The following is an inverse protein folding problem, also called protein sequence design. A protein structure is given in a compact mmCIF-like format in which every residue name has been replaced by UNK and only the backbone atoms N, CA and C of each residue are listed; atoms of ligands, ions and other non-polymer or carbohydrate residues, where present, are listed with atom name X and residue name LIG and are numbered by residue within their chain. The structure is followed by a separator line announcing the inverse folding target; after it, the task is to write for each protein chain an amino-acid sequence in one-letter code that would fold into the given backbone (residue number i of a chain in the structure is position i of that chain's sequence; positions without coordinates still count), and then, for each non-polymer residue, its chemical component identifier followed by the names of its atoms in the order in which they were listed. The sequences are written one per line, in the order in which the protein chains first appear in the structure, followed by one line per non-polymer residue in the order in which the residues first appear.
data_IF_176306576449
#
_entry.id   IF_176306576449
#
_cell.length_a   1.000
_cell.length_b   1.000
_cell.length_c   1.000
_cell.angle_alpha   90.00
_cell.angle_beta   90.00
_cell.angle_gamma   90.00
#
_symmetry.space_group_name_H-M   'P 1'
#
loop_
_entity.id
_entity.type
_entity.pdbx_description
1 polymer ?
#
# COMPACT_ATOMS: atom_id res chain seq x y z
N UNK A 1 28.19 49.24 60.19
CA UNK A 1 26.93 49.29 60.69
C UNK A 1 26.10 49.76 60.43
N UNK A 2 24.68 49.34 59.95
CA UNK A 2 23.98 48.11 60.02
C UNK A 2 22.79 48.22 59.51
N UNK A 3 22.03 47.50 58.87
CA UNK A 3 20.53 46.99 58.05
C UNK A 3 20.19 47.94 57.40
N UNK A 4 19.84 47.87 56.49
CA UNK A 4 18.50 48.51 54.97
C UNK A 4 17.79 47.64 55.47
N UNK A 5 16.16 48.24 56.36
CA UNK A 5 15.09 47.25 55.98
C UNK A 5 14.28 47.56 54.77
N UNK A 6 13.04 46.38 54.08
CA UNK A 6 12.31 46.38 53.63
C UNK A 6 11.30 47.74 53.72
N UNK A 7 10.73 48.39 52.50
CA UNK A 7 9.33 49.12 52.85
C UNK A 7 8.88 49.32 51.48
N UNK A 8 8.56 48.83 50.86
CA UNK A 8 7.08 49.16 49.69
C UNK A 8 5.97 50.15 50.45
N UNK A 9 4.68 50.29 49.55
CA UNK A 9 4.56 50.68 48.81
C UNK A 9 3.86 51.99 48.78
N UNK A 10 3.99 53.02 47.59
CA UNK A 10 2.44 53.72 46.94
C UNK A 10 3.08 54.69 46.18
N UNK A 11 2.38 54.44 44.86
CA UNK A 11 1.62 55.31 43.83
C UNK A 11 1.12 55.10 42.51
N UNK A 12 -0.46 55.13 42.65
CA UNK A 12 -1.21 55.96 41.48
C UNK A 12 -1.75 54.42 40.77
N UNK A 13 -3.42 54.42 40.71
CA UNK A 13 -4.46 54.08 40.36
C UNK A 13 -3.99 54.66 38.83
N UNK A 14 -4.31 53.58 37.50
CA UNK A 14 -4.58 54.27 35.86
C UNK A 14 -5.90 53.45 36.03
N UNK A 15 -7.32 53.72 36.18
CA UNK A 15 -8.48 53.48 35.27
C UNK A 15 -8.21 52.97 33.95
N UNK A 16 -8.22 52.14 33.52
CA UNK A 16 -8.42 51.68 31.79
C UNK A 16 -9.60 51.16 31.36
N UNK A 17 -10.78 51.64 31.30
CA UNK A 17 -11.40 50.74 30.56
C UNK A 17 -11.38 50.80 28.98
N UNK A 18 -11.21 49.59 29.03
CA UNK A 18 -11.26 49.20 27.34
C UNK A 18 -11.72 47.84 27.04
N UNK A 19 -12.52 47.91 26.43
CA UNK A 19 -13.54 46.47 25.92
C UNK A 19 -13.21 46.01 25.51
N UNK A 20 -13.70 44.60 25.41
CA UNK A 20 -12.98 43.36 24.98
C UNK A 20 -14.16 43.25 23.95
N UNK A 21 -13.60 43.54 22.30
CA UNK A 21 -13.94 43.62 21.71
C UNK A 21 -13.30 42.17 20.98
N UNK A 22 -13.77 40.64 21.18
CA UNK A 22 -13.20 39.85 20.54
C UNK A 22 -13.84 39.77 18.64
N UNK A 23 -13.29 39.83 18.16
CA UNK A 23 -13.27 39.66 16.81
C UNK A 23 -13.56 38.50 16.21
N UNK A 24 -15.17 38.24 16.17
CA UNK A 24 -15.74 37.09 16.11
C UNK A 24 -15.63 37.57 14.15
N UNK A 25 -15.34 36.92 13.31
CA UNK A 25 -15.66 36.60 11.70
C UNK A 25 -14.94 35.53 11.00
N UNK A 26 -14.95 34.33 10.04
CA UNK A 26 -16.39 33.92 10.20
C UNK A 26 -16.19 33.04 10.58
N UNK A 27 -17.42 31.87 10.99
CA UNK A 27 -17.09 30.37 10.86
C UNK A 27 -17.42 30.01 9.21
N UNK A 28 -16.27 29.20 8.88
CA UNK A 28 -16.53 28.09 8.51
C UNK A 28 -16.32 26.78 9.28
N UNK A 29 -17.02 26.27 9.93
CA UNK A 29 -16.50 24.58 10.61
C UNK A 29 -16.34 24.02 9.25
N UNK A 30 -15.51 23.24 8.87
CA UNK A 30 -15.78 22.36 7.77
C UNK A 30 -16.64 21.40 8.74
N UNK A 31 -17.65 20.82 7.60
CA UNK A 31 -18.57 20.43 8.11
C UNK A 31 -18.56 19.04 8.89
N UNK A 32 -18.81 18.91 10.13
CA UNK A 32 -18.39 17.86 10.60
C UNK A 32 -20.16 17.18 10.79
N UNK A 33 -20.16 17.05 10.08
CA UNK A 33 -21.31 15.98 9.66
C UNK A 33 -21.04 15.39 8.77
N UNK A 34 -19.91 14.52 8.25
CA UNK A 34 -20.79 13.08 7.86
C UNK A 34 -20.28 12.38 8.89
N UNK A 35 -20.86 11.74 9.46
CA UNK A 35 -20.91 10.15 10.29
C UNK A 35 -21.21 9.34 9.30
N UNK A 36 -19.80 9.47 8.28
CA UNK A 36 -19.61 8.40 7.63
C UNK A 36 -20.06 6.88 8.18
N UNK A 37 -21.22 5.93 7.84
CA UNK A 37 -20.80 4.68 8.51
C UNK A 37 -19.64 4.06 7.92
N UNK A 38 -18.90 3.72 9.27
CA UNK A 38 -17.90 2.98 9.13
C UNK A 38 -17.73 1.96 8.25
N UNK A 39 -18.29 1.85 7.50
CA UNK A 39 -18.83 0.69 6.79
C UNK A 39 -19.68 1.45 5.67
N UNK A 40 -18.86 2.73 4.43
CA UNK A 40 -19.83 2.75 4.09
C UNK A 40 -20.34 1.79 2.55
N UNK A 41 -21.54 1.84 2.29
CA UNK A 41 -21.83 0.99 0.78
C UNK A 41 -21.67 2.57 -0.48
N UNK A 42 -21.48 3.05 -0.08
CA UNK A 42 -21.01 4.19 -1.76
C UNK A 42 -19.45 3.84 -1.76
N UNK A 43 -18.78 4.17 -2.61
CA UNK A 43 -17.04 5.00 -2.76
C UNK A 43 -17.07 5.55 -2.19
N UNK A 44 -15.84 5.74 -1.37
CA UNK A 44 -15.03 7.29 -1.17
C UNK A 44 -13.98 6.82 -2.07
N UNK A 45 -13.63 8.06 -2.60
CA UNK A 45 -12.78 8.55 -3.57
C UNK A 45 -11.08 9.01 -3.13
N UNK A 46 -10.30 8.03 -3.44
CA UNK A 46 -8.92 8.31 -3.26
C UNK A 46 -8.13 8.68 -4.45
N UNK A 47 -7.74 10.09 -4.81
CA UNK A 47 -7.40 9.66 -5.50
C UNK A 47 -8.18 9.50 -7.51
N UNK A 48 -7.81 8.79 -8.25
CA UNK A 48 -8.32 8.60 -9.17
C UNK A 48 -9.90 7.17 -8.58
N UNK A 49 -9.06 6.62 -7.53
CA UNK A 49 -9.50 4.97 -6.99
C UNK A 49 -11.35 5.28 -6.28
N UNK A 50 -11.90 4.78 -6.70
CA UNK A 50 -13.45 4.43 -5.93
C UNK A 50 -13.05 3.42 -4.35
N UNK A 51 -12.98 3.52 -3.69
CA UNK A 51 -12.89 2.46 -2.38
C UNK A 51 -14.09 2.58 -1.34
N UNK A 52 -14.37 1.29 -1.68
CA UNK A 52 -16.07 0.61 -1.47
C UNK A 52 -15.65 -0.78 -0.91
N UNK A 53 -16.28 -1.59 0.00
CA UNK A 53 -16.65 -2.82 0.22
C UNK A 53 -15.98 -3.70 -0.29
N UNK A 54 -14.96 -4.80 -0.26
CA UNK A 54 -14.65 -5.39 1.08
C UNK A 54 -13.14 -4.50 1.14
N UNK A 55 -12.71 -3.11 0.76
CA UNK A 55 -11.86 -2.46 0.57
C UNK A 55 -12.45 -1.43 2.13
N UNK A 56 -11.47 -0.92 2.59
CA UNK A 56 -12.02 0.29 3.71
C UNK A 56 -10.62 1.10 4.00
N UNK A 57 -11.20 2.40 4.45
CA UNK A 57 -10.01 2.92 4.77
C UNK A 57 -9.35 2.67 5.94
N UNK A 58 -8.24 3.11 5.96
CA UNK A 58 -7.47 2.62 7.32
C UNK A 58 -8.13 3.71 8.39
N UNK A 59 -8.51 4.61 8.50
CA UNK A 59 -9.59 5.55 9.42
C UNK A 59 -11.08 5.33 10.25
N UNK A 60 -11.31 4.42 8.78
CA UNK A 60 -12.77 4.26 8.82
C UNK A 60 -12.85 3.24 10.28
N UNK A 61 -12.97 3.56 10.93
CA UNK A 61 -13.17 2.32 12.78
C UNK A 61 -14.57 2.90 13.22
N UNK A 62 -14.83 1.61 13.85
CA UNK A 62 -15.95 1.66 14.56
C UNK A 62 -15.50 0.59 16.55
N UNK A 63 -16.31 0.93 17.11
CA UNK A 63 -16.32 0.33 18.57
C UNK A 63 -17.55 -0.40 19.08
N UNK A 64 -17.48 -1.47 19.69
CA UNK A 64 -17.69 -2.30 20.25
C UNK A 64 -18.42 -1.70 21.25
N UNK A 65 -19.66 -1.97 22.33
CA UNK A 65 -20.17 -1.81 23.64
C UNK A 65 -19.26 -1.83 24.89
N UNK A 66 -18.05 -2.95 24.20
CA UNK A 66 -17.68 -3.40 25.29
C UNK A 66 -15.17 -2.86 24.98
N UNK A 67 -15.20 -1.45 23.93
CA UNK A 67 -14.58 -0.71 23.63
C UNK A 67 -13.30 -1.33 22.85
N UNK A 68 -13.92 -2.24 21.97
CA UNK A 68 -12.98 -3.15 20.88
C UNK A 68 -13.39 -2.18 19.96
N UNK A 69 -12.31 -2.27 19.02
CA UNK A 69 -12.17 -1.54 17.50
C UNK A 69 -12.20 -2.26 16.92
N UNK A 70 -12.99 -1.74 15.69
CA UNK A 70 -13.55 -2.48 15.01
C UNK A 70 -13.21 -1.57 13.02
N UNK A 71 -12.94 -2.84 11.72
CA UNK A 71 -13.16 -1.88 10.84
C UNK A 71 -14.10 -3.03 9.99
N UNK A 72 -14.69 -2.56 8.78
CA UNK A 72 -15.76 -3.00 7.86
C UNK A 72 -14.56 -3.41 6.59
N UNK A 73 -14.29 -4.60 6.38
CA UNK A 73 -13.12 -4.44 4.94
C UNK A 73 -12.95 -6.19 5.73
N UNK A 74 -11.97 -6.69 4.33
CA UNK A 74 -11.28 -7.73 4.94
C UNK A 74 -9.63 -7.21 5.07
N UNK A 75 -9.21 -7.83 6.20
CA UNK A 75 -8.12 -7.49 6.96
C UNK A 75 -6.94 -7.10 6.18
N UNK A 76 -7.18 -7.62 5.10
CA UNK A 76 -5.68 -7.35 3.97
C UNK A 76 -5.86 -6.14 3.02
N UNK A 77 -7.17 -5.71 3.08
CA UNK A 77 -7.83 -5.08 1.87
C UNK A 77 -8.21 -3.21 2.75
N UNK A 78 -6.79 -3.44 3.62
CA UNK A 78 -6.88 -1.79 4.64
C UNK A 78 -5.93 -0.80 3.23
N UNK A 79 -6.78 0.70 3.03
CA UNK A 79 -6.51 1.25 2.37
C UNK A 79 -6.34 2.49 3.27
N UNK A 80 -4.96 3.30 2.92
CA UNK A 80 -4.30 4.41 3.54
C UNK A 80 -4.60 5.57 2.19
N UNK A 81 -5.32 6.40 2.79
CA UNK A 81 -5.41 7.82 1.56
C UNK A 81 -4.11 8.80 2.33
N UNK A 82 -3.43 8.76 1.37
CA UNK A 82 -2.11 9.85 2.14
C UNK A 82 -2.40 11.02 0.57
N UNK A 83 -2.93 12.13 1.59
CA UNK A 83 -2.49 13.27 0.54
C UNK A 83 -0.90 13.63 0.88
N UNK A 84 -0.22 14.37 -0.44
CA UNK A 84 1.06 15.00 -0.41
C UNK A 84 1.38 16.34 -0.63
N UNK A 85 -0.44 17.15 -0.53
CA UNK A 85 -0.25 18.45 -0.64
C UNK A 85 -0.97 18.99 -2.40
N UNK A 86 -1.19 17.74 -2.98
CA UNK A 86 -1.30 17.71 -4.35
C UNK A 86 -2.48 16.90 -4.63
N UNK A 87 -2.31 15.47 -4.68
CA UNK A 87 -2.88 14.78 -4.71
C UNK A 87 -3.31 13.71 -3.58
N UNK A 88 -4.34 13.31 -3.58
CA UNK A 88 -4.29 11.84 -2.63
C UNK A 88 -3.86 10.54 -2.97
N UNK A 89 -3.17 9.67 -2.31
CA UNK A 89 -2.28 8.40 -3.23
C UNK A 89 -2.83 7.14 -2.40
N UNK A 90 -3.49 6.47 -2.59
CA UNK A 90 -3.97 5.17 -2.36
C UNK A 90 -3.40 4.28 -1.74
N UNK A 91 -3.01 3.73 -0.75
CA UNK A 91 -1.84 3.17 -0.77
C UNK A 91 -1.94 1.55 0.62
N UNK A 92 -1.98 0.38 0.03
CA UNK A 92 -2.20 -1.16 0.93
C UNK A 92 -0.82 -1.44 1.06
N UNK A 93 -0.78 -1.61 2.10
CA UNK A 93 0.32 -2.55 2.88
C UNK A 93 0.52 -3.62 2.71
N UNK A 94 0.88 -4.79 1.82
CA UNK A 94 1.55 -6.28 1.61
C UNK A 94 3.21 -6.32 2.15
N UNK A 95 2.49 -7.74 3.46
CA UNK A 95 4.16 -7.71 3.61
C UNK A 95 5.20 -6.54 4.76
N UNK A 96 4.23 -5.72 4.80
CA UNK A 96 5.15 -4.59 5.69
C UNK A 96 5.38 -3.07 4.01
N UNK A 97 5.51 -3.48 3.32
CA UNK A 97 6.09 -2.65 2.35
C UNK A 97 4.76 -1.84 1.17
N UNK A 98 4.55 -0.82 0.82
CA UNK A 98 3.98 -0.12 0.36
C UNK A 98 3.45 -0.17 -0.93
N UNK A 99 2.30 -0.85 -1.43
CA UNK A 99 2.08 -0.35 -2.98
C UNK A 99 0.51 0.18 -3.26
N UNK A 100 1.11 1.16 -4.29
CA UNK A 100 0.21 2.21 -4.48
C UNK A 100 -1.11 1.23 -5.16
N UNK A 101 -2.41 1.64 -5.00
CA UNK A 101 -3.75 1.15 -5.85
C UNK A 101 -3.52 2.02 -7.06
N UNK A 102 -3.43 1.81 -8.28
CA UNK A 102 -3.92 1.71 -9.22
C UNK A 102 -5.16 1.91 -9.74
N UNK A 103 -6.16 0.53 -9.52
CA UNK A 103 -7.65 0.60 -9.98
C UNK A 103 -7.89 -0.73 -9.30
N UNK A 104 -9.38 -0.78 -8.91
CA UNK A 104 -10.26 -1.72 -8.17
C UNK A 104 -11.40 -2.04 -9.15
N UNK A 105 -11.40 -3.11 -9.24
CA UNK A 105 -12.27 -4.19 -10.30
C UNK A 105 -13.60 -4.68 -9.55
N UNK A 106 -14.34 -4.03 -9.30
CA UNK A 106 -15.56 -4.88 -8.26
C UNK A 106 -16.39 -5.51 -9.18
N UNK A 107 -16.47 -5.86 -10.32
CA UNK A 107 -17.02 -6.48 -10.96
C UNK A 107 -16.66 -7.73 -11.25
N UNK A 108 -15.28 -7.74 -11.38
CA UNK A 108 -13.63 -9.19 -11.59
C UNK A 108 -13.74 -9.48 -10.15
N UNK A 109 -13.42 -8.63 -9.07
CA UNK A 109 -13.07 -8.84 -7.75
C UNK A 109 -11.50 -9.14 -8.31
N UNK A 110 -10.59 -7.90 -8.37
CA UNK A 110 -9.59 -7.81 -8.51
C UNK A 110 -9.27 -6.44 -8.47
N UNK A 111 -7.62 -6.38 -8.24
CA UNK A 111 -6.47 -5.09 -7.49
C UNK A 111 -5.70 -4.75 -8.25
N UNK A 112 -5.67 -3.69 -8.98
CA UNK A 112 -4.10 -3.47 -9.64
C UNK A 112 -3.33 -3.09 -9.06
N UNK A 113 -1.98 -3.36 -8.57
CA UNK A 113 -1.10 -2.75 -7.51
C UNK A 113 0.30 -2.18 -8.53
N UNK A 114 0.90 -1.35 -7.75
CA UNK A 114 2.28 -1.18 -8.10
C UNK A 114 2.83 -0.78 -6.84
N UNK A 115 4.30 -1.13 -7.07
CA UNK A 115 5.27 -0.89 -5.84
C UNK A 115 5.44 0.41 -6.02
N UNK A 116 5.40 1.24 -5.26
CA UNK A 116 5.25 2.82 -4.68
C UNK A 116 6.36 3.41 -5.13
N UNK A 117 7.77 2.43 -4.68
CA UNK A 117 9.26 3.29 -5.37
C UNK A 117 9.22 2.66 -6.70
N UNK A 118 8.12 1.53 -7.71
CA UNK A 118 8.35 1.79 -8.42
C UNK A 118 8.23 3.07 -9.88
N UNK A 119 6.60 4.06 -9.13
CA UNK A 119 6.28 4.88 -9.25
C UNK A 119 6.79 6.16 -9.48
N UNK A 120 7.94 6.21 -8.28
CA UNK A 120 8.73 7.56 -7.37
C UNK A 120 10.03 7.68 -8.55
N UNK A 121 10.50 6.70 -9.24
CA UNK A 121 11.67 6.08 -10.23
C UNK A 121 11.37 7.16 -11.49
N UNK A 122 12.60 7.09 -12.32
CA UNK A 122 12.52 7.65 -13.31
C UNK A 122 12.26 5.96 -14.77
N UNK A 123 12.57 6.11 -15.50
CA UNK A 123 12.65 5.27 -16.76
C UNK A 123 12.97 3.99 -16.23
N UNK A 124 14.29 3.91 -14.93
CA UNK A 124 14.58 2.99 -14.20
C UNK A 124 14.73 2.92 -12.72
N UNK A 125 13.58 2.65 -12.56
CA UNK A 125 13.08 2.81 -10.84
C UNK A 125 14.03 1.44 -10.43
N UNK A 126 14.32 1.96 -9.16
CA UNK A 126 15.38 0.51 -8.16
C UNK A 126 13.64 -0.05 -7.17
N UNK A 127 13.62 -1.03 -7.22
CA UNK A 127 12.71 -2.05 -6.56
C UNK A 127 13.50 -2.43 -5.22
N UNK A 128 12.83 -1.80 -3.97
CA UNK A 128 13.38 -2.48 -2.72
C UNK A 128 13.42 -3.93 -2.36
N UNK A 129 12.06 -4.57 -2.76
CA UNK A 129 11.38 -5.26 -1.63
C UNK A 129 10.71 -6.13 -2.74
N UNK A 130 10.45 -7.61 -2.64
CA UNK A 130 9.58 -8.61 -3.43
C UNK A 130 8.40 -8.75 -2.32
N UNK A 131 7.62 -8.97 -3.27
CA UNK A 131 6.00 -9.65 -2.34
C UNK A 131 5.75 -11.30 -2.74
N UNK A 132 5.76 -11.62 -2.10
CA UNK A 132 5.55 -13.38 -2.15
C UNK A 132 4.25 -13.27 -1.26
N UNK A 133 3.31 -14.02 -1.49
CA UNK A 133 2.17 -14.49 -0.58
C UNK A 133 2.53 -15.38 0.21
N UNK A 134 2.90 -14.82 1.54
CA UNK A 134 2.92 -15.79 2.64
C UNK A 134 1.75 -15.86 3.30
N UNK A 135 1.16 -16.56 4.31
CA UNK A 135 -0.18 -17.52 4.96
C UNK A 135 -0.61 -15.71 5.80
N UNK A 136 -0.04 -14.77 5.55
CA UNK A 136 -0.69 -13.60 6.53
C UNK A 136 -1.64 -12.82 5.59
N UNK A 137 -1.72 -13.19 4.01
CA UNK A 137 -2.73 -12.54 3.14
C UNK A 137 -4.03 -12.94 2.65
N UNK A 138 -4.75 -13.97 3.94
CA UNK A 138 -5.85 -14.82 3.35
C UNK A 138 -6.71 -14.43 2.37
N UNK A 139 -7.25 -12.73 2.05
CA UNK A 139 -7.84 -12.29 1.46
C UNK A 139 -7.59 -12.52 0.16
N UNK A 140 -6.08 -12.67 -0.19
CA UNK A 140 -5.88 -11.82 -1.79
C UNK A 140 -5.12 -13.33 -2.02
N UNK A 141 -5.26 -13.33 -3.65
CA UNK A 141 -4.83 -14.23 -4.35
C UNK A 141 -4.17 -13.91 -5.61
N UNK A 142 -3.08 -14.49 -6.21
CA UNK A 142 -2.44 -13.87 -7.55
C UNK A 142 -3.00 -14.88 -8.72
N UNK A 143 -3.58 -13.92 -9.51
CA UNK A 143 -4.21 -13.85 -10.78
C UNK A 143 -3.51 -15.07 -11.79
N UNK A 144 -3.92 -15.47 -12.64
CA UNK A 144 -3.19 -16.59 -13.97
C UNK A 144 -2.62 -16.30 -14.63
N UNK A 145 -2.83 -14.74 -15.12
CA UNK A 145 -1.57 -13.82 -15.08
C UNK A 145 -0.27 -13.09 -14.88
N UNK A 146 -0.08 -13.12 -13.62
CA UNK A 146 1.06 -13.08 -12.98
C UNK A 146 2.48 -13.77 -13.30
N UNK A 147 3.19 -13.12 -13.94
CA UNK A 147 4.71 -13.28 -13.69
C UNK A 147 5.63 -12.53 -12.93
N UNK A 148 6.84 -12.65 -13.48
CA UNK A 148 7.92 -11.85 -12.59
C UNK A 148 9.34 -11.43 -12.89
N UNK A 149 9.87 -9.97 -12.63
CA UNK A 149 10.78 -10.01 -12.44
C UNK A 149 12.00 -10.05 -12.00
N UNK A 150 13.15 -10.33 -12.24
CA UNK A 150 14.25 -11.15 -10.86
C UNK A 150 15.31 -9.51 -11.26
N UNK A 151 15.72 -8.55 -10.01
CA UNK A 151 16.55 -7.97 -10.19
C UNK A 151 17.77 -8.36 -9.42
N UNK A 152 19.01 -8.57 -9.59
CA UNK A 152 19.84 -8.18 -9.27
C UNK A 152 20.88 -7.21 -9.17
N UNK A 153 20.84 -6.66 -8.14
CA UNK A 153 21.44 -4.75 -8.08
C UNK A 153 22.68 -4.81 -7.14
N UNK A 154 23.73 -4.28 -7.82
CA UNK A 154 25.15 -3.79 -7.44
C UNK A 154 26.29 -5.66 -7.03
N UNK A 155 25.95 -6.14 -8.17
CA UNK A 155 26.90 -7.09 -8.47
C UNK A 155 28.56 -6.88 -7.83
N UNK A 156 29.38 -7.75 -7.44
CA UNK A 156 31.27 -7.34 -7.14
C UNK A 156 31.38 -7.50 -8.62
N UNK A 157 31.97 -6.34 -9.13
CA UNK A 157 32.39 -6.56 -10.70
C UNK A 157 33.51 -7.92 -10.69
N UNK A 158 33.96 -8.07 -9.86
CA UNK A 158 35.03 -8.83 -9.42
C UNK A 158 34.75 -10.17 -9.93
N UNK A 159 33.48 -11.19 -9.73
CA UNK A 159 32.96 -11.94 -9.71
C UNK A 159 31.71 -12.16 -10.78
N UNK A 160 31.62 -11.21 -11.99
CA UNK A 160 30.89 -11.24 -13.34
C UNK A 160 31.72 -11.75 -14.02
N UNK A 161 33.38 -12.20 -14.03
CA UNK A 161 34.20 -12.72 -15.56
C UNK A 161 34.56 -14.28 -15.51
N UNK A 162 34.92 -14.96 -16.48
CA UNK A 162 34.69 -14.96 -17.52
C UNK A 162 34.38 -16.43 -18.77
N UNK A 163 33.78 -17.05 -18.01
CA UNK A 163 32.99 -18.37 -18.77
C UNK A 163 31.10 -18.15 -19.26
N UNK A 164 31.20 -17.04 -18.87
CA UNK A 164 29.34 -16.57 -19.50
C UNK A 164 29.06 -15.31 -20.05
N UNK A 165 30.12 -14.32 -19.92
CA UNK A 165 30.44 -13.12 -20.24
C UNK A 165 29.82 -13.04 -21.62
N UNK A 166 29.79 -13.71 -22.97
CA UNK A 166 29.48 -13.04 -24.11
C UNK A 166 27.77 -13.37 -23.92
N UNK A 167 26.94 -13.21 -23.13
CA UNK A 167 25.42 -13.04 -23.24
C UNK A 167 24.88 -12.73 -21.81
N UNK A 168 25.53 -11.79 -20.94
CA UNK A 168 24.77 -11.54 -20.19
C UNK A 168 24.54 -9.83 -19.74
N UNK A 169 25.61 -8.76 -20.72
CA UNK A 169 25.73 -7.63 -21.37
C UNK A 169 24.45 -6.92 -21.73
N UNK A 170 23.09 -7.73 -21.89
CA UNK A 170 22.37 -7.58 -22.78
C UNK A 170 20.97 -7.49 -21.66
N UNK A 171 21.45 -7.81 -20.38
CA UNK A 171 20.53 -7.94 -19.62
C UNK A 171 21.03 -6.92 -18.64
N UNK A 172 22.22 -6.14 -18.27
CA UNK A 172 22.88 -4.55 -17.40
C UNK A 172 21.47 -3.89 -17.90
N UNK A 173 21.73 -3.17 -16.44
CA UNK A 173 20.34 -2.15 -16.62
C UNK A 173 21.50 -0.73 -17.37
N UNK A 174 21.12 -0.20 -17.99
CA UNK A 174 21.58 0.47 -19.26
C UNK A 174 21.50 2.03 -18.89
N UNK A 175 20.05 2.38 -17.98
CA UNK A 175 19.63 3.91 -17.90
C UNK A 175 20.30 4.89 -17.26
N UNK A 176 20.37 6.09 -17.83
CA UNK A 176 21.03 6.90 -17.58
C UNK A 176 20.66 8.06 -16.01
N UNK A 177 19.55 7.50 -15.86
CA UNK A 177 18.94 7.88 -14.62
C UNK A 177 19.02 6.57 -13.24
N UNK A 178 19.52 5.61 -13.89
CA UNK A 178 19.77 4.67 -13.03
C UNK A 178 21.08 4.55 -11.85
N UNK A 179 21.09 5.15 -10.69
CA UNK A 179 22.31 5.22 -9.68
C UNK A 179 22.76 3.67 -9.59
N UNK A 180 22.96 3.35 -10.03
CA UNK A 180 24.92 2.67 -10.06
C UNK A 180 25.67 3.66 -9.34
N UNK A 181 25.80 3.54 -8.02
CA UNK A 181 26.90 4.62 -7.16
C UNK A 181 28.42 3.30 -7.58
N UNK A 182 29.25 4.11 -7.87
CA UNK A 182 30.30 3.00 -8.81
C UNK A 182 31.02 2.09 -7.55
N UNK A 183 30.77 2.28 -6.48
CA UNK A 183 30.90 1.76 -5.52
C UNK A 183 30.13 0.36 -5.47
N UNK A 184 28.93 0.34 -5.99
CA UNK A 184 28.07 -1.12 -6.19
C UNK A 184 28.40 -2.10 -6.97
N UNK A 185 28.63 -1.72 -8.56
CA UNK A 185 28.91 -2.56 -9.34
C UNK A 185 27.71 -2.68 -10.48
N UNK A 186 27.42 -3.59 -11.51
CA UNK A 186 26.40 -4.13 -12.30
C UNK A 186 25.25 -4.35 -11.76
N UNK A 187 24.51 -3.84 -12.10
CA UNK A 187 22.62 -4.36 -11.88
C UNK A 187 22.31 -4.72 -13.36
N UNK A 188 21.15 -6.23 -12.69
CA UNK A 188 20.52 -6.60 -13.88
C UNK A 188 19.40 -6.76 -13.87
N UNK A 189 18.52 -6.93 -14.99
CA UNK A 189 17.11 -7.52 -14.60
C UNK A 189 16.77 -8.85 -15.68
N UNK A 190 16.16 -9.77 -15.27
CA UNK A 190 15.87 -10.77 -16.12
C UNK A 190 14.08 -11.02 -15.99
N UNK A 191 13.44 -11.52 -17.10
CA UNK A 191 12.80 -12.20 -16.76
C UNK A 191 12.63 -13.76 -16.40
N UNK A 192 11.76 -14.45 -15.93
CA UNK A 192 11.79 -15.83 -15.42
C UNK A 192 12.04 -16.43 -16.36
N UNK A 193 12.36 -16.54 -17.89
CA UNK A 193 12.32 -17.21 -18.58
C UNK A 193 13.57 -17.54 -18.86
N UNK A 194 14.75 -16.12 -19.27
CA UNK A 194 15.74 -15.59 -19.09
C UNK A 194 16.66 -16.01 -18.04
N UNK A 195 16.18 -16.08 -16.89
CA UNK A 195 16.71 -16.58 -15.60
C UNK A 195 16.90 -18.14 -15.58
N UNK A 196 16.08 -18.69 -15.98
CA UNK A 196 16.22 -20.09 -15.88
C UNK A 196 16.74 -20.55 -16.89
N UNK A 197 16.95 -19.73 -17.85
CA UNK A 197 17.82 -20.31 -19.46
C UNK A 197 19.16 -20.41 -18.91
N UNK A 198 19.74 -19.40 -17.67
CA UNK A 198 21.06 -19.45 -17.71
C UNK A 198 21.60 -20.36 -17.15
N UNK A 199 22.89 -21.23 -17.26
CA UNK A 199 23.26 -22.20 -16.67
C UNK A 199 23.64 -21.57 -15.37
N UNK A 200 23.00 -22.57 -14.37
CA UNK A 200 23.57 -22.71 -13.03
C UNK A 200 22.75 -21.22 -12.25
N UNK A 201 21.58 -20.83 -12.82
CA UNK A 201 20.96 -19.70 -12.33
C UNK A 201 21.29 -19.64 -10.76
N UNK A 202 20.92 -21.01 -9.96
CA UNK A 202 20.71 -20.62 -8.57
C UNK A 202 22.26 -20.46 -7.68
N UNK A 203 23.26 -20.36 -8.82
CA UNK A 203 25.00 -20.07 -8.16
C UNK A 203 24.91 -18.37 -8.54
N UNK A 204 24.08 -17.95 -9.88
CA UNK A 204 24.74 -16.50 -9.95
C UNK A 204 24.05 -15.69 -8.43
N UNK A 205 23.16 -15.70 -8.08
CA UNK A 205 23.11 -14.58 -6.68
C UNK A 205 24.31 -14.93 -5.57
N UNK A 206 24.50 -16.03 -5.56
CA UNK A 206 25.31 -16.46 -4.28
C UNK A 206 27.17 -16.19 -4.86
N UNK A 207 27.53 -16.01 -5.98
CA UNK A 207 28.76 -15.86 -7.02
C UNK A 207 28.64 -14.49 -6.73
N UNK A 208 28.02 -14.08 -7.40
CA UNK A 208 28.31 -12.76 -8.12
C UNK A 208 27.25 -11.48 -6.04
N UNK A 209 27.28 -11.79 -5.36
CA UNK A 209 27.26 -11.24 -4.42
C UNK A 209 26.24 -10.17 -4.18
N UNK A 210 24.87 -10.04 -5.25
CA UNK A 210 24.39 -9.02 -5.51
C UNK A 210 23.03 -9.09 -4.72
N UNK A 211 22.35 -7.85 -4.40
CA UNK A 211 21.11 -8.21 -3.66
C UNK A 211 20.70 -8.52 -4.65
N UNK A 212 19.37 -9.32 -4.53
CA UNK A 212 18.21 -9.85 -5.49
C UNK A 212 17.11 -9.58 -4.86
N UNK A 213 16.08 -8.96 -5.63
CA UNK A 213 14.63 -8.74 -5.36
C UNK A 213 13.90 -8.95 -6.43
N UNK A 214 13.00 -9.69 -6.59
CA UNK A 214 12.23 -10.34 -7.50
C UNK A 214 10.73 -9.81 -7.05
N UNK A 215 9.83 -9.39 -7.98
CA UNK A 215 8.82 -8.56 -8.20
C UNK A 215 7.33 -8.97 -9.04
N UNK A 216 6.69 -8.97 -8.52
CA UNK A 216 5.18 -9.79 -9.54
C UNK A 216 5.09 -8.42 -10.75
N UNK A 217 4.77 -8.92 -11.65
CA UNK A 217 4.13 -8.06 -12.70
C UNK A 217 3.07 -8.80 -13.80
N UNK A 218 2.16 -7.81 -14.24
CA UNK A 218 1.36 -8.64 -15.58
C UNK A 218 1.91 -9.41 -16.70
N UNK A 219 1.76 -10.35 -16.38
CA UNK A 219 2.31 -11.21 -17.13
C UNK A 219 1.79 -11.06 -18.75
N UNK A 220 0.54 -10.66 -18.96
CA UNK A 220 0.07 -10.06 -19.97
C UNK A 220 0.71 -9.03 -20.84
N UNK A 221 1.67 -8.14 -20.36
CA UNK A 221 2.15 -7.06 -20.74
C UNK A 221 2.64 -7.37 -22.38
N UNK A 222 2.57 -6.56 -23.16
CA UNK A 222 3.25 -6.77 -24.58
C UNK A 222 4.80 -6.47 -24.44
N UNK A 223 4.85 -5.73 -23.76
CA UNK A 223 6.86 -6.03 -23.80
C UNK A 223 7.52 -7.13 -23.27
N UNK A 224 6.83 -7.88 -22.43
CA UNK A 224 7.19 -9.22 -22.28
C UNK A 224 7.23 -10.02 -23.48
N UNK A 225 6.66 -10.15 -24.65
CA UNK A 225 6.00 -10.77 -25.97
C UNK A 225 7.06 -10.32 -27.05
N UNK A 226 6.87 -9.01 -26.96
CA UNK A 226 7.65 -8.12 -28.56
C UNK A 226 9.00 -7.92 -28.31
N UNK A 227 9.70 -7.54 -27.17
CA UNK A 227 10.74 -6.55 -27.00
C UNK A 227 11.21 -6.66 -25.83
N UNK A 228 11.72 -7.71 -25.35
CA UNK A 228 12.31 -8.24 -23.94
C UNK A 228 13.54 -7.71 -23.76
N UNK A 229 14.60 -7.43 -25.08
CA UNK A 229 15.43 -6.89 -24.93
C UNK A 229 15.62 -5.07 -24.76
N UNK A 230 14.59 -4.33 -24.70
CA UNK A 230 14.54 -2.92 -24.29
C UNK A 230 13.95 -3.03 -22.68
N UNK A 231 13.81 -4.03 -21.99
CA UNK A 231 14.18 -3.83 -20.39
C UNK A 231 14.76 -3.30 -19.77
N UNK A 232 16.22 -3.59 -20.07
CA UNK A 232 17.17 -3.01 -19.26
C UNK A 232 17.62 -1.91 -19.20
N UNK A 233 17.24 -1.47 -20.85
CA UNK A 233 17.10 -0.04 -20.96
C UNK A 233 15.91 1.27 -20.55
N UNK A 234 14.60 0.63 -19.61
CA UNK A 234 13.56 1.10 -19.44
C UNK A 234 12.82 0.65 -19.70
N UNK A 235 12.85 -0.43 -20.30
CA UNK A 235 10.70 -1.06 -20.89
C UNK A 235 10.83 -1.68 -19.01
N UNK A 236 11.72 -2.11 -18.39
CA UNK A 236 10.86 -2.91 -17.15
C UNK A 236 10.21 -1.68 -16.27
N UNK A 237 10.78 -0.55 -16.15
CA UNK A 237 10.27 0.57 -15.84
C UNK A 237 8.84 0.90 -16.25
N UNK A 238 8.35 0.55 -17.38
CA UNK A 238 7.31 0.72 -17.62
C UNK A 238 5.87 -0.26 -17.44
N UNK A 239 6.68 -1.69 -17.22
CA UNK A 239 5.96 -2.77 -17.53
C UNK A 239 5.61 -2.87 -15.49
N UNK A 240 6.89 -2.03 -14.53
CA UNK A 240 6.09 -1.84 -13.32
C UNK A 240 5.54 -0.97 -12.95
N UNK A 241 5.44 0.08 -13.87
CA UNK A 241 4.95 1.33 -13.61
C UNK A 241 3.28 1.18 -13.82
N UNK A 242 3.00 -0.33 -14.86
CA UNK A 242 1.39 -0.85 -15.70
C UNK A 242 1.13 -1.47 -13.81
N UNK A 243 1.71 -1.91 -13.07
CA UNK A 243 1.61 -2.75 -12.12
C UNK A 243 1.00 -4.41 -12.17
N UNK A 244 0.87 -5.05 -11.00
CA UNK A 244 0.31 -6.23 -11.30
C UNK A 244 -1.14 -6.36 -10.83
N UNK A 245 -1.75 -7.57 -11.09
CA UNK A 245 -3.10 -8.23 -10.64
C UNK A 245 -3.60 -8.79 -9.50
N UNK A 246 -4.10 -8.35 -8.47
CA UNK A 246 -4.50 -9.52 -7.46
C UNK A 246 -6.17 -9.94 -7.27
N UNK A 247 -6.39 -11.08 -7.42
CA UNK A 247 -7.79 -11.41 -7.14
C UNK A 247 -8.06 -10.94 -5.39
N UNK A 248 -8.81 -10.73 -4.82
CA UNK A 248 -9.55 -10.86 -3.52
C UNK A 248 -10.72 -12.03 -4.09
N UNK A 249 -11.09 -12.71 -2.81
CA UNK A 249 -12.28 -13.34 -2.33
C UNK A 249 -12.55 -14.16 -0.98
N UNK A 250 -14.38 -13.44 -0.57
CA UNK A 250 -15.09 -13.80 0.34
C UNK A 250 -14.69 -15.45 1.05
N UNK A 251 -14.61 -16.41 -0.05
CA UNK A 251 -14.87 -17.37 0.53
C UNK A 251 -14.32 -18.34 1.05
N UNK A 252 -13.34 -17.41 1.53
CA UNK A 252 -12.21 -18.17 3.16
C UNK A 252 -12.75 -17.69 4.10
N UNK A 253 -13.81 -16.90 4.53
CA UNK A 253 -14.39 -16.97 5.69
C UNK A 253 -16.23 -17.25 5.50
N UNK A 254 -16.56 -18.55 6.02
CA UNK A 254 -17.91 -18.88 6.08
C UNK A 254 -18.81 -18.12 6.61
N UNK A 255 -19.14 -17.51 7.83
CA UNK A 255 -18.97 -16.65 8.57
C UNK A 255 -19.74 -15.23 7.63
N UNK A 256 -18.23 -14.64 7.10
CA UNK A 256 -18.54 -13.39 6.80
C UNK A 256 -19.39 -13.18 5.35
N UNK A 257 -18.96 -14.39 4.20
CA UNK A 257 -19.70 -14.86 3.22
C UNK A 257 -21.39 -15.08 3.34
N UNK A 258 -21.61 -15.70 4.70
CA UNK A 258 -22.83 -15.51 4.90
C UNK A 258 -23.51 -13.96 5.28
N UNK A 259 -23.07 -13.39 5.69
CA UNK A 259 -23.15 -11.63 6.30
C UNK A 259 -23.53 -11.48 5.14
N UNK A 260 -22.23 -11.14 4.12
CA UNK A 260 -22.60 -10.40 2.87
C UNK A 260 -23.32 -10.89 1.70
N UNK A 261 -24.12 -12.72 2.10
CA UNK A 261 -25.35 -12.64 0.99
C UNK A 261 -26.35 -11.93 2.14
N UNK A 262 -26.38 -11.91 3.39
CA UNK A 262 -27.64 -11.12 3.49
C UNK A 262 -27.73 -8.90 3.52
N UNK A 263 -26.97 -9.04 2.93
CA UNK A 263 -26.24 -7.23 2.38
C UNK A 263 -25.74 -6.30 3.77
N UNK A 264 -24.90 -7.90 4.78
CA UNK A 264 -24.44 -6.81 5.67
C UNK A 264 -22.77 -6.60 5.05
N UNK A 265 -22.21 -5.84 5.59
CA UNK A 265 -20.11 -6.06 5.75
C UNK A 265 -19.95 -6.24 7.29
N UNK A 266 -18.98 -7.19 6.97
CA UNK A 266 -17.66 -8.25 7.73
C UNK A 266 -17.36 -7.24 8.43
N UNK A 267 -17.47 -7.19 10.09
CA UNK A 267 -16.38 -6.26 10.72
C UNK A 267 -15.40 -7.37 12.09
N UNK A 268 -14.14 -6.54 11.25
CA UNK A 268 -12.86 -7.60 11.91
C UNK A 268 -12.52 -6.77 13.34
N UNK A 269 -11.94 -7.41 13.91
CA UNK A 269 -10.90 -6.98 15.51
C UNK A 269 -9.40 -6.49 14.31
N UNK A 270 -8.68 -5.73 15.26
CA UNK A 270 -6.98 -5.25 14.87
C UNK A 270 -6.46 -6.58 14.69
N UNK A 271 -6.59 -7.90 15.68
CA UNK A 271 -6.12 -8.82 15.42
C UNK A 271 -6.49 -9.86 14.68
N UNK A 272 -7.46 -9.42 13.19
CA UNK A 272 -7.97 -9.76 12.15
C UNK A 272 -9.12 -11.01 12.41
N UNK A 273 -9.67 -10.86 13.67
CA UNK A 273 -10.48 -11.49 14.23
C UNK A 273 -11.74 -11.04 14.04
N UNK A 274 -13.02 -12.13 13.75
CA UNK A 274 -14.45 -11.81 12.72
C UNK A 274 -15.17 -11.37 14.42
N UNK A 275 -15.55 -10.12 13.97
CA UNK A 275 -16.20 -9.87 15.57
C UNK A 275 -18.13 -9.81 15.15
N UNK A 276 -18.44 -9.68 13.78
CA UNK A 276 -19.82 -9.72 13.52
C UNK A 276 -19.95 -9.57 12.08
N UNK A 277 -21.23 -8.82 12.05
CA UNK A 277 -22.15 -8.83 10.29
C UNK A 277 -22.40 -7.39 10.57
N UNK A 278 -21.94 -5.95 10.41
CA UNK A 278 -23.02 -4.67 10.12
C UNK A 278 -23.92 -4.72 9.42
N UNK A 279 -25.02 -4.97 9.86
CA UNK A 279 -26.16 -4.52 8.90
C UNK A 279 -26.81 -3.26 8.27
N UNK A 280 -28.00 -3.25 7.19
CA UNK A 280 -28.37 -2.36 6.83
C UNK A 280 -29.40 -1.53 8.06
N UNK A 281 -29.60 -1.85 8.88
CA UNK A 281 -29.85 -1.08 9.90
C UNK A 281 -29.07 -0.74 11.02
N UNK A 282 -27.64 -0.45 10.79
CA UNK A 282 -26.65 0.00 12.03
C UNK A 282 -26.61 -0.76 12.80
N UNK A 283 -27.04 -2.04 13.08
CA UNK A 283 -26.64 -2.88 14.15
C UNK A 283 -25.88 -3.58 13.75
N UNK A 284 -24.49 -4.44 14.52
CA UNK A 284 -24.08 -5.51 14.58
C UNK A 284 -24.51 -6.99 14.88
N UNK A 285 -24.53 -7.88 14.23
CA UNK A 285 -25.13 -9.14 14.54
C UNK A 285 -24.02 -9.67 15.08
N UNK A 286 -23.80 -11.07 16.24
CA UNK A 286 -22.30 -11.85 16.31
C UNK A 286 -21.99 -12.53 14.73
N UNK A 287 -20.60 -13.09 14.90
CA UNK A 287 -20.20 -14.07 13.98
C UNK A 287 -20.96 -15.03 13.48
N UNK A 288 -22.02 -15.21 14.22
CA UNK A 288 -22.93 -16.59 13.97
C UNK A 288 -23.97 -16.39 13.19
N UNK A 289 -24.30 -14.75 13.19
CA UNK A 289 -25.51 -14.20 12.72
C UNK A 289 -25.92 -13.42 11.18
N UNK A 290 -26.54 -13.71 10.22
CA UNK A 290 -26.64 -12.64 9.49
C UNK A 290 -27.41 -11.79 9.56
N UNK A 291 -27.97 -10.67 8.53
CA UNK A 291 -28.89 -9.37 8.73
C UNK A 291 -30.22 -10.03 8.97
N UNK A 292 -30.25 -11.37 8.28
CA UNK A 292 -31.92 -11.74 8.69
C UNK A 292 -32.22 -12.31 9.48
N UNK A 293 -31.82 -12.52 10.50
CA UNK A 293 -31.23 -13.41 11.80
C UNK A 293 -32.38 -12.40 12.74
N UNK A 294 -32.99 -13.27 13.48
CA UNK A 294 -33.61 -12.05 14.16
C UNK A 294 -32.31 -11.37 15.52
N UNK A 295 -32.71 -10.06 16.07
CA UNK A 295 -32.29 -9.45 17.06
C UNK A 295 -31.70 -10.28 18.17
#
# INVERSE_FOLDING_TARGET
MAHLPRLLPFFLLLLGVHASVCRGSPTTPLPSTHSTSICPKSGIKCGTVDISYPFYLSNATGETNDYNRFSCGYTDLKISCIWDGKNDTPIIQLGGDNYTVLDIRYDTFTVVLADTDALRGGNCPRVRHGFNFGQDHKWLEYTGSLDNLTFFFGCDPALVDPPLAGGIDKYQIKCTDFNNSPSTGPSFVFTKEELYSLPYYESLSKTWKCQNVTVPIDGRNPLLRSNQATLPSGGYGEVLKKGFELAWNSNKDEQCFWCQRSQGQCAYSQNKTLLGCVCPDGNLRPPNKDCNAPN
#
